data_IF_332504104888
#
_entry.id   IF_332504104888
#
_cell.length_a   1.000
_cell.length_b   1.000
_cell.length_c   1.000
_cell.angle_alpha   90.00
_cell.angle_beta   90.00
_cell.angle_gamma   90.00
#
_symmetry.space_group_name_H-M   'P 1'
#
loop_
_entity.id
_entity.type
_entity.pdbx_description
1 polymer ?
#
# COMPACT_ATOMS: atom_id res chain seq x y z
N UNK A 1 17.84 38.62 -7.92
CA UNK A 1 18.03 38.40 -9.27
C UNK A 1 17.33 37.57 -9.56
N UNK A 2 16.05 37.84 -10.65
CA UNK A 2 15.48 36.96 -11.30
C UNK A 2 15.66 36.91 -12.96
N UNK A 3 16.37 35.61 -13.38
CA UNK A 3 16.82 35.92 -14.50
C UNK A 3 15.94 35.59 -15.47
N UNK A 4 15.49 36.51 -16.64
CA UNK A 4 14.07 36.65 -17.70
C UNK A 4 14.82 35.31 -18.79
N UNK A 5 13.53 34.55 -18.80
CA UNK A 5 13.87 33.30 -20.18
C UNK A 5 13.49 34.12 -20.78
N UNK A 6 13.91 34.00 -22.40
CA UNK A 6 13.60 34.29 -23.53
C UNK A 6 12.83 33.19 -24.34
N UNK A 7 11.38 33.68 -25.17
CA UNK A 7 10.94 32.77 -25.86
C UNK A 7 11.45 31.55 -26.73
N UNK A 8 10.85 30.20 -26.55
CA UNK A 8 11.29 28.98 -27.57
C UNK A 8 10.39 29.75 -28.91
N UNK A 9 10.78 29.50 -29.90
CA UNK A 9 10.43 29.90 -31.28
C UNK A 9 9.26 28.64 -31.64
N UNK A 10 8.43 28.98 -32.45
CA UNK A 10 7.06 28.03 -32.70
C UNK A 10 7.76 26.94 -34.26
N UNK A 11 7.34 25.92 -34.40
CA UNK A 11 7.63 25.18 -35.25
C UNK A 11 6.36 24.88 -36.37
N UNK A 12 6.67 25.65 -37.47
CA UNK A 12 5.79 26.28 -38.56
C UNK A 12 5.32 24.37 -38.84
N UNK A 13 4.58 23.87 -38.67
CA UNK A 13 4.04 22.66 -39.48
C UNK A 13 3.24 22.39 -40.58
N UNK A 14 3.98 22.43 -41.67
CA UNK A 14 3.73 22.12 -43.33
C UNK A 14 2.48 21.58 -43.80
N UNK A 15 1.49 21.63 -44.05
CA UNK A 15 0.41 20.93 -44.47
C UNK A 15 0.82 20.01 -45.67
N UNK A 16 1.31 18.96 -46.04
CA UNK A 16 1.57 18.44 -47.18
C UNK A 16 0.38 17.68 -47.69
N UNK A 17 0.22 17.94 -49.16
CA UNK A 17 -0.88 17.17 -50.07
C UNK A 17 -1.23 15.63 -49.68
N UNK A 18 -2.28 15.21 -50.08
CA UNK A 18 -3.47 13.74 -50.48
C UNK A 18 -2.88 12.89 -51.06
N UNK A 19 -1.91 12.25 -51.30
CA UNK A 19 -1.93 11.26 -52.24
C UNK A 19 -2.72 10.05 -52.47
N UNK A 20 -3.74 9.88 -53.22
CA UNK A 20 -4.24 8.17 -53.63
C UNK A 20 -4.23 7.17 -53.41
N UNK A 21 -4.96 6.92 -52.41
CA UNK A 21 -3.85 5.34 -52.25
C UNK A 21 -5.10 4.26 -53.37
N UNK A 22 -4.87 3.18 -54.01
CA UNK A 22 -5.48 2.26 -55.02
C UNK A 22 -6.17 1.32 -53.54
N UNK A 23 -7.52 1.17 -54.31
CA UNK A 23 -8.45 0.49 -53.30
C UNK A 23 -8.20 -1.39 -53.38
N UNK A 24 -8.15 -1.86 -52.63
CA UNK A 24 -8.29 -3.94 -52.52
C UNK A 24 -7.62 -4.50 -51.82
N UNK A 25 -7.28 -5.04 -50.42
CA UNK A 25 -7.45 -5.74 -49.89
C UNK A 25 -8.34 -5.76 -48.60
N UNK A 26 -9.38 -6.36 -48.50
CA UNK A 26 -9.72 -6.55 -47.19
C UNK A 26 -9.46 -7.04 -46.09
N UNK A 27 -9.97 -6.60 -44.82
CA UNK A 27 -9.35 -7.10 -44.00
C UNK A 27 -9.06 -8.57 -43.11
N UNK A 28 -8.71 -9.23 -43.23
CA UNK A 28 -8.72 -11.01 -42.80
C UNK A 28 -8.97 -10.58 -41.39
N UNK A 29 -10.43 -11.57 -41.28
CA UNK A 29 -10.89 -11.03 -39.73
C UNK A 29 -10.55 -12.11 -39.11
N UNK A 30 -9.35 -10.93 -37.94
CA UNK A 30 -8.86 -11.65 -36.68
C UNK A 30 -10.67 -11.86 -35.82
N UNK A 31 -10.96 -13.07 -35.33
CA UNK A 31 -12.03 -13.02 -35.49
C UNK A 31 -11.53 -12.82 -33.20
N UNK A 32 -12.45 -12.38 -32.76
CA UNK A 32 -12.80 -12.19 -31.36
C UNK A 32 -12.29 -13.46 -30.35
N UNK A 33 -11.48 -14.33 -30.59
CA UNK A 33 -11.43 -15.89 -30.61
C UNK A 33 -10.15 -15.62 -29.56
N UNK A 34 -8.94 -15.13 -30.20
CA UNK A 34 -7.66 -15.16 -29.69
C UNK A 34 -7.03 -14.46 -28.24
N UNK A 35 -8.21 -13.99 -27.56
CA UNK A 35 -8.24 -13.46 -26.64
C UNK A 35 -8.64 -13.98 -25.32
N UNK A 36 -9.57 -15.30 -25.75
CA UNK A 36 -9.92 -15.99 -24.85
C UNK A 36 -8.56 -17.20 -24.20
N UNK A 37 -7.88 -17.30 -24.80
CA UNK A 37 -6.42 -18.04 -24.36
C UNK A 37 -5.43 -18.28 -23.50
N UNK A 38 -5.76 -16.54 -22.72
CA UNK A 38 -4.78 -15.91 -21.63
C UNK A 38 -5.74 -16.00 -20.37
N UNK A 39 -6.84 -15.68 -20.70
CA UNK A 39 -7.87 -15.46 -19.48
C UNK A 39 -8.87 -16.85 -19.64
N UNK A 40 -8.38 -17.98 -19.59
CA UNK A 40 -8.92 -19.38 -19.25
C UNK A 40 -8.95 -19.68 -17.46
N UNK A 41 -10.08 -19.36 -17.07
CA UNK A 41 -10.47 -19.81 -15.94
C UNK A 41 -10.28 -18.87 -14.80
N UNK A 42 -10.29 -17.39 -14.46
CA UNK A 42 -10.19 -16.49 -13.63
C UNK A 42 -11.10 -17.09 -12.61
N UNK A 43 -10.45 -17.72 -11.24
CA UNK A 43 -10.81 -18.01 -10.31
C UNK A 43 -12.66 -17.36 -9.90
N UNK A 44 -13.81 -17.08 -9.52
CA UNK A 44 -14.39 -16.08 -9.11
C UNK A 44 -13.65 -15.00 -7.93
N UNK A 45 -13.65 -13.48 -8.18
CA UNK A 45 -13.19 -12.96 -7.58
C UNK A 45 -13.01 -13.14 -6.02
N UNK A 46 -12.25 -13.45 -5.17
CA UNK A 46 -12.49 -13.29 -3.42
C UNK A 46 -11.76 -12.60 -2.65
N UNK A 47 -12.50 -11.38 -2.36
CA UNK A 47 -11.81 -10.39 -1.78
C UNK A 47 -11.19 -10.78 -0.47
N UNK A 48 -11.86 -12.04 0.32
CA UNK A 48 -10.54 -11.69 1.46
C UNK A 48 -9.63 -12.74 1.09
N UNK A 49 -9.23 -13.66 0.19
CA UNK A 49 -8.50 -14.33 -0.08
C UNK A 49 -7.52 -12.98 -0.80
N UNK A 50 -8.11 -11.93 -1.55
CA UNK A 50 -7.07 -11.17 -1.87
C UNK A 50 -6.27 -10.28 -0.50
N UNK A 51 -7.42 -10.03 0.42
CA UNK A 51 -6.45 -9.71 1.66
C UNK A 51 -5.54 -10.45 2.26
N UNK A 52 -5.13 -11.34 2.22
CA UNK A 52 -4.52 -12.28 2.36
C UNK A 52 -3.24 -12.48 1.80
N UNK A 53 -3.62 -12.52 0.32
CA UNK A 53 -2.43 -12.84 -0.08
C UNK A 53 -1.57 -10.96 -0.35
N UNK A 54 -2.18 -10.05 -0.22
CA UNK A 54 -1.89 -8.89 -0.53
C UNK A 54 -1.11 -8.37 1.15
N UNK A 55 -2.13 -8.69 2.21
CA UNK A 55 -1.13 -8.38 3.41
C UNK A 55 -0.24 -9.71 3.47
N UNK A 56 -0.27 -10.45 3.28
CA UNK A 56 1.32 -11.74 3.03
C UNK A 56 2.32 -11.15 2.31
N UNK A 57 2.37 -10.33 1.25
CA UNK A 57 3.36 -9.71 0.56
C UNK A 57 3.42 -8.66 0.87
N UNK A 58 2.65 -7.64 1.84
CA UNK A 58 2.90 -7.01 2.37
C UNK A 58 4.32 -6.87 3.50
N UNK A 59 3.33 -8.28 4.58
CA UNK A 59 4.68 -8.00 5.50
C UNK A 59 5.96 -8.76 4.81
N UNK A 60 5.70 -9.95 3.98
CA UNK A 60 6.91 -10.15 3.44
C UNK A 60 8.22 -9.58 3.29
N UNK A 61 7.82 -8.18 2.51
CA UNK A 61 8.78 -7.36 1.37
C UNK A 61 9.05 -6.38 2.55
N UNK A 62 8.23 -5.80 3.57
CA UNK A 62 7.97 -4.98 4.67
C UNK A 62 8.89 -5.21 5.63
N UNK A 63 9.00 -6.50 6.43
CA UNK A 63 9.42 -6.89 7.41
C UNK A 63 11.07 -7.53 6.90
N UNK A 64 10.89 -7.91 5.77
CA UNK A 64 11.73 -8.23 5.33
C UNK A 64 13.30 -7.55 4.96
N UNK A 65 12.69 -6.13 4.44
CA UNK A 65 13.72 -5.02 4.28
C UNK A 65 14.28 -4.63 6.09
N UNK A 66 13.25 -4.54 6.84
CA UNK A 66 13.72 -4.27 8.01
C UNK A 66 14.65 -5.46 8.88
N UNK A 67 14.43 -6.92 8.54
CA UNK A 67 15.36 -7.87 8.69
C UNK A 67 16.46 -7.80 8.08
N UNK A 68 16.48 -7.38 6.74
CA UNK A 68 17.63 -6.69 6.06
C UNK A 68 18.84 -5.64 6.44
N UNK A 69 17.96 -4.78 6.84
CA UNK A 69 18.59 -3.65 7.25
C UNK A 69 18.83 -3.82 9.45
N UNK A 70 18.33 -4.68 9.49
CA UNK A 70 18.97 -4.88 11.29
C UNK A 70 19.28 -6.29 11.64
N UNK A 71 19.83 -6.83 10.74
CA UNK A 71 20.26 -8.61 11.24
C UNK A 71 21.12 -8.97 11.00
N UNK A 72 22.17 -9.18 11.50
CA UNK A 72 23.72 -9.50 11.34
C UNK A 72 23.71 -10.08 10.33
N UNK A 73 25.49 -9.63 9.48
CA UNK A 73 25.57 -10.38 8.39
C UNK A 73 24.62 -10.32 7.39
N UNK A 74 23.65 -9.52 7.09
CA UNK A 74 22.91 -9.16 6.05
C UNK A 74 23.91 -8.40 4.90
N UNK A 75 23.60 -8.35 3.68
CA UNK A 75 24.19 -7.53 2.54
C UNK A 75 23.51 -6.19 2.56
N UNK A 76 22.44 -5.63 3.61
CA UNK A 76 21.61 -4.52 3.66
C UNK A 76 21.82 -3.89 5.09
N UNK A 77 23.07 -4.98 5.77
CA UNK A 77 23.03 -4.04 7.23
C UNK A 77 23.23 -3.03 7.43
N UNK A 78 22.79 -2.39 8.36
CA UNK A 78 23.16 -0.72 8.48
C UNK A 78 22.76 0.11 7.25
N UNK A 79 22.16 -0.44 6.19
CA UNK A 79 21.73 0.77 5.30
C UNK A 79 20.76 1.69 5.68
N UNK A 80 20.29 1.85 6.48
CA UNK A 80 19.42 3.06 7.28
C UNK A 80 18.30 3.05 7.02
N UNK A 81 17.29 4.27 7.65
CA UNK A 81 15.59 4.40 7.74
C UNK A 81 15.36 4.76 6.23
N UNK A 82 16.02 5.47 5.00
CA UNK A 82 15.66 5.74 4.04
C UNK A 82 15.29 4.21 3.16
N UNK A 83 16.14 3.47 3.74
CA UNK A 83 15.94 1.97 2.86
C UNK A 83 14.75 1.45 3.42
N UNK A 84 14.27 1.20 4.60
CA UNK A 84 13.57 0.73 5.41
C UNK A 84 12.15 1.32 4.85
N UNK A 85 11.88 2.85 4.80
CA UNK A 85 10.46 3.62 4.29
C UNK A 85 10.64 3.80 2.54
N UNK A 86 11.44 3.86 2.05
CA UNK A 86 11.93 3.28 0.36
C UNK A 86 10.60 1.76 0.29
N UNK A 87 11.19 0.79 0.89
CA UNK A 87 10.78 -0.76 0.62
C UNK A 87 9.34 -0.68 1.26
N UNK A 88 9.28 -0.40 2.33
CA UNK A 88 7.54 -0.44 2.62
C UNK A 88 6.45 0.41 2.25
N UNK A 89 7.10 1.67 1.56
CA UNK A 89 6.00 1.84 0.43
C UNK A 89 5.98 1.48 -0.79
N UNK A 90 6.87 0.74 -1.18
CA UNK A 90 6.86 -0.40 -2.21
C UNK A 90 6.24 -2.10 -2.20
N UNK A 91 6.62 -2.39 -0.98
CA UNK A 91 5.49 -3.15 -0.22
C UNK A 91 3.92 -3.01 -0.39
N UNK A 92 3.66 -2.02 0.32
CA UNK A 92 2.14 -1.47 -0.04
C UNK A 92 1.70 -1.62 -1.63
N UNK A 93 2.86 -0.98 -2.30
CA UNK A 93 2.42 -1.03 -3.89
C UNK A 93 2.13 -2.28 -4.35
N UNK A 94 3.14 -3.37 -4.09
CA UNK A 94 3.01 -4.53 -4.37
C UNK A 94 2.00 -5.28 -3.94
N UNK A 95 2.22 -4.94 -2.85
CA UNK A 95 0.79 -5.97 -1.91
C UNK A 95 -0.78 -5.18 -2.58
N UNK A 96 -0.97 -4.10 -2.48
CA UNK A 96 -2.26 -3.91 -3.36
C UNK A 96 -2.82 -4.66 -4.66
N UNK A 97 -0.97 -4.87 -5.59
CA UNK A 97 -1.73 -4.73 -6.90
C UNK A 97 -1.55 -7.07 -7.01
N UNK A 98 -0.73 -7.27 -5.96
CA UNK A 98 -1.25 -8.81 -5.73
C UNK A 98 -2.62 -8.90 -5.03
N UNK A 99 -3.17 -8.50 -4.13
CA UNK A 99 -4.79 -8.45 -4.06
C UNK A 99 -6.18 -7.94 -4.78
N UNK A 100 -5.58 -7.02 -5.27
CA UNK A 100 -6.67 -6.58 -6.26
C UNK A 100 -6.49 -8.14 -7.42
N UNK A 101 -5.33 -8.64 -7.70
CA UNK A 101 -5.11 -9.46 -8.97
C UNK A 101 -5.80 -10.55 -8.31
N UNK A 102 -6.19 -10.69 -7.26
CA UNK A 102 -6.57 -11.61 -6.38
C UNK A 102 -8.42 -11.63 -5.89
N UNK A 103 -8.35 -10.49 -5.58
CA UNK A 103 -9.87 -9.66 -5.26
C UNK A 103 -10.84 -9.28 -6.51
N UNK A 104 -10.17 -8.66 -7.76
CA UNK A 104 -10.69 -7.93 -8.51
C UNK A 104 -11.36 -6.54 -8.14
N UNK A 105 -10.46 -6.28 -7.24
CA UNK A 105 -10.67 -4.51 -7.14
C UNK A 105 -10.88 -4.07 -5.32
N UNK A 106 -11.23 -4.80 -4.45
CA UNK A 106 -10.55 -4.26 -3.34
C UNK A 106 -9.37 -4.96 -2.49
N UNK A 107 -8.88 -3.75 -1.78
CA UNK A 107 -7.55 -3.94 -1.40
C UNK A 107 -6.97 -2.91 -0.20
N UNK A 108 -7.64 -3.46 1.06
CA UNK A 108 -7.10 -2.33 1.97
C UNK A 108 -5.78 -2.77 3.09
N UNK A 109 -5.88 -4.65 2.96
CA UNK A 109 -4.48 -4.75 3.81
C UNK A 109 -3.90 -4.29 5.21
N UNK A 110 -5.06 -3.72 5.50
CA UNK A 110 -4.54 -2.68 7.16
C UNK A 110 -6.10 -2.77 7.47
N UNK A 111 -6.36 -2.95 9.17
CA UNK A 111 -7.57 -3.03 9.59
C UNK A 111 -8.12 -1.33 9.79
N UNK A 112 -7.25 -0.42 9.83
CA UNK A 112 -7.59 0.72 10.34
C UNK A 112 -7.87 1.64 9.06
N UNK A 113 -7.56 0.96 7.93
CA UNK A 113 -7.91 1.23 6.28
C UNK A 113 -9.43 0.81 6.08
N UNK A 114 -9.43 -0.38 6.83
CA UNK A 114 -11.01 -1.47 6.54
C UNK A 114 -12.01 -0.31 7.42
N UNK A 115 -11.70 -0.60 8.60
CA UNK A 115 -12.75 0.24 9.56
C UNK A 115 -12.67 1.57 9.29
N UNK A 116 -11.82 2.72 8.88
CA UNK A 116 -12.05 3.67 8.73
C UNK A 116 -12.74 4.31 7.63
N UNK A 117 -12.56 3.55 6.82
CA UNK A 117 -13.43 3.62 5.42
C UNK A 117 -15.13 3.46 5.53
N UNK A 118 -15.43 2.04 5.74
CA UNK A 118 -16.42 1.60 6.44
C UNK A 118 -17.05 3.03 7.34
N UNK A 119 -16.43 3.29 8.70
CA UNK A 119 -16.64 4.63 9.26
C UNK A 119 -17.15 6.23 8.90
N UNK A 120 -16.21 6.14 7.75
CA UNK A 120 -16.37 7.15 7.23
C UNK A 120 -17.17 7.13 5.58
N UNK A 121 -17.96 6.12 5.38
CA UNK A 121 -19.32 5.84 4.85
C UNK A 121 -18.44 5.40 3.61
N UNK A 122 -17.44 5.25 2.90
CA UNK A 122 -17.15 4.93 1.74
C UNK A 122 -17.25 3.41 1.05
N UNK A 123 -17.43 2.46 2.66
CA UNK A 123 -17.67 1.44 2.46
C UNK A 123 -19.67 0.60 2.15
N UNK A 124 -20.05 1.80 1.32
CA UNK A 124 -21.52 1.38 1.25
C UNK A 124 -22.43 -0.12 0.87
N UNK A 125 -23.16 -0.36 1.62
CA UNK A 125 -23.51 -1.59 1.71
C UNK A 125 -22.60 -2.49 2.64
N UNK A 126 -21.36 -2.30 3.11
CA UNK A 126 -20.95 -3.22 4.04
C UNK A 126 -21.41 -3.34 4.93
N UNK A 127 -21.77 -4.44 5.79
CA UNK A 127 -21.80 -4.92 7.06
C UNK A 127 -20.84 -5.57 8.35
N UNK A 128 -20.97 -4.89 9.53
CA UNK A 128 -20.29 -4.80 10.34
C UNK A 128 -19.23 -6.30 10.67
N UNK A 129 -20.15 -7.54 9.99
CA UNK A 129 -19.51 -8.43 9.81
C UNK A 129 -18.63 -8.67 8.83
N UNK A 130 -19.22 -8.06 7.69
CA UNK A 130 -17.74 -7.92 6.40
C UNK A 130 -16.38 -6.88 6.76
N UNK A 131 -16.95 -6.23 7.87
CA UNK A 131 -15.51 -5.65 8.03
C UNK A 131 -14.89 -6.27 8.56
N UNK A 132 -15.50 -7.06 10.22
CA UNK A 132 -14.64 -8.00 10.93
C UNK A 132 -14.64 -9.30 10.15
N UNK A 133 -14.61 -9.82 9.20
CA UNK A 133 -14.13 -10.95 8.23
C UNK A 133 -13.21 -10.18 7.46
N UNK A 134 -13.22 -9.14 6.76
CA UNK A 134 -11.98 -8.54 5.96
C UNK A 134 -10.70 -8.58 7.21
N UNK A 135 -11.10 -7.64 8.41
CA UNK A 135 -10.05 -7.35 9.12
C UNK A 135 -9.45 -8.88 9.51
N UNK A 136 -9.97 -9.80 9.83
CA UNK A 136 -9.23 -11.15 10.54
C UNK A 136 -8.76 -11.88 9.31
N UNK A 137 -9.01 -11.59 7.84
CA UNK A 137 -8.29 -12.30 6.82
C UNK A 137 -7.14 -11.17 6.34
N UNK A 138 -6.77 -9.80 6.87
CA UNK A 138 -6.09 -9.11 6.88
C UNK A 138 -4.59 -9.72 7.73
N UNK A 139 -4.85 -10.00 8.82
CA UNK A 139 -3.77 -10.75 10.45
C UNK A 139 -3.64 -11.99 9.85
N UNK A 140 -4.83 -13.28 8.91
CA UNK A 140 -4.14 -14.20 8.54
C UNK A 140 -2.81 -13.77 7.72
N UNK A 141 -3.14 -13.21 7.10
CA UNK A 141 -1.96 -12.24 5.59
C UNK A 141 -0.68 -12.08 6.53
N UNK A 142 -0.59 -11.14 7.42
CA UNK A 142 0.61 -10.33 7.85
C UNK A 142 1.19 -11.71 8.66
N UNK A 143 0.57 -12.85 9.32
CA UNK A 143 1.23 -13.84 10.11
C UNK A 143 1.84 -14.69 8.81
N UNK A 144 1.49 -14.64 7.85
CA UNK A 144 1.67 -16.03 6.85
C UNK A 144 2.88 -14.98 6.53
N UNK A 145 2.69 -13.54 6.22
CA UNK A 145 4.17 -12.40 5.41
C UNK A 145 5.26 -12.69 6.54
N UNK A 146 5.17 -12.73 8.09
CA UNK A 146 6.03 -12.83 9.02
C UNK A 146 6.67 -14.03 9.05
N UNK A 147 5.86 -14.95 9.21
CA UNK A 147 6.44 -16.81 8.70
C UNK A 147 7.18 -17.04 7.34
N UNK A 148 7.33 -16.00 6.67
CA UNK A 148 7.95 -16.08 5.46
C UNK A 148 9.57 -15.46 5.44
N UNK A 149 9.29 -14.25 6.45
CA UNK A 149 10.48 -13.67 6.84
C UNK A 149 11.30 -14.43 7.52
N UNK A 150 10.51 -14.74 8.83
CA UNK A 150 11.37 -15.80 9.28
C UNK A 150 12.25 -17.22 9.03
N UNK A 151 11.50 -17.47 7.80
CA UNK A 151 12.31 -18.61 7.06
C UNK A 151 13.45 -18.29 6.58
N UNK A 152 12.75 -16.98 5.68
CA UNK A 152 14.05 -16.30 4.76
C UNK A 152 15.17 -15.46 5.19
N UNK A 153 15.15 -15.87 6.98
CA UNK A 153 16.55 -15.01 7.27
C UNK A 153 16.75 -15.87 8.64
N UNK A 154 16.21 -17.23 8.60
CA UNK A 154 16.87 -18.71 9.30
C UNK A 154 18.18 -18.32 9.47
N UNK A 155 19.60 -17.67 8.80
CA UNK A 155 20.82 -18.10 9.05
C UNK A 155 21.00 -17.04 10.31
N UNK A 156 20.30 -15.78 9.91
CA UNK A 156 20.53 -14.88 10.57
C UNK A 156 20.37 -14.35 11.66
N UNK A 157 19.16 -14.72 12.51
CA UNK A 157 19.16 -15.20 13.99
C UNK A 157 19.64 -15.29 14.43
N UNK A 158 20.40 -16.28 14.82
CA UNK A 158 21.62 -17.02 15.70
C UNK A 158 22.90 -15.97 16.08
N UNK A 159 23.30 -15.08 14.57
CA UNK A 159 23.93 -14.17 14.29
C UNK A 159 23.97 -12.88 14.83
N UNK A 160 22.49 -12.51 15.49
CA UNK A 160 22.28 -11.40 15.91
C UNK A 160 21.50 -11.66 17.42
N UNK A 161 22.84 -10.75 17.68
CA UNK A 161 22.70 -10.91 19.56
C UNK A 161 21.62 -9.96 20.07
N UNK A 162 21.29 -8.84 19.51
CA UNK A 162 20.34 -7.89 20.21
C UNK A 162 18.89 -8.48 20.45
N UNK A 163 18.50 -8.90 20.98
CA UNK A 163 16.92 -9.16 20.92
C UNK A 163 15.85 -8.26 20.49
N UNK A 164 16.69 -6.75 20.73
CA UNK A 164 15.52 -5.91 20.31
C UNK A 164 15.43 -5.67 18.84
N UNK A 165 16.29 -5.99 18.18
CA UNK A 165 16.99 -6.03 16.71
C UNK A 165 16.43 -6.95 16.32
N UNK A 166 16.01 -8.60 16.70
CA UNK A 166 14.99 -9.18 16.32
C UNK A 166 13.55 -8.89 16.24
N UNK A 167 13.20 -7.92 17.80
CA UNK A 167 11.95 -7.55 17.87
C UNK A 167 11.44 -6.86 16.28
N UNK A 168 12.16 -5.55 16.28
CA UNK A 168 11.57 -4.59 15.40
C UNK A 168 12.19 -5.14 13.93
N UNK A 169 12.14 -6.58 13.82
CA UNK A 169 11.82 -6.90 12.37
C UNK A 169 10.39 -7.51 12.35
N UNK A 170 9.87 -7.40 13.45
CA UNK A 170 8.17 -8.27 13.15
C UNK A 170 6.87 -7.07 13.53
N UNK A 171 7.84 -6.25 14.83
CA UNK A 171 6.90 -5.81 15.01
C UNK A 171 7.26 -3.84 15.20
N UNK A 172 6.45 -3.10 15.45
CA UNK A 172 7.06 -0.80 15.64
C UNK A 172 7.46 -1.21 16.96
N UNK A 173 7.78 -0.53 17.69
CA UNK A 173 8.60 0.32 18.90
C UNK A 173 8.35 1.66 18.82
N UNK A 174 8.35 2.10 19.92
CA UNK A 174 9.12 3.48 20.02
C UNK A 174 10.16 3.70 19.97
N UNK A 175 11.25 4.56 19.69
CA UNK A 175 12.48 5.11 19.75
C UNK A 175 12.56 5.72 21.11
N UNK A 176 11.47 6.77 22.39
CA UNK A 176 11.19 7.38 22.95
C UNK A 176 9.63 6.62 23.36
N UNK A 177 9.86 5.75 24.53
CA UNK A 177 8.57 5.23 25.44
C UNK A 177 8.44 6.25 25.83
N UNK A 178 6.99 6.64 25.27
CA UNK A 178 5.78 7.87 25.91
C UNK A 178 4.53 7.31 25.53
N UNK A 179 3.76 7.11 26.06
CA UNK A 179 2.64 6.26 25.88
C UNK A 179 1.73 7.31 25.18
N UNK A 180 1.75 8.30 25.53
CA UNK A 180 0.50 9.17 25.21
C UNK A 180 1.53 9.74 23.87
N UNK A 181 2.63 10.56 23.87
CA UNK A 181 3.46 10.90 22.69
C UNK A 181 3.19 9.57 21.02
N UNK A 182 3.28 8.46 21.81
CA UNK A 182 3.28 7.76 21.02
C UNK A 182 1.73 6.94 20.05
N UNK A 183 1.26 7.26 21.21
CA UNK A 183 -0.06 7.37 20.76
C UNK A 183 -0.67 8.28 19.33
N UNK A 184 -0.91 9.66 20.47
CA UNK A 184 -0.71 10.66 19.15
C UNK A 184 -0.05 10.26 17.58
N UNK A 185 1.36 10.08 17.96
CA UNK A 185 1.64 9.60 16.42
C UNK A 185 1.07 8.94 15.98
N UNK A 186 0.69 7.65 16.25
CA UNK A 186 0.19 6.62 15.40
C UNK A 186 -1.20 7.26 15.20
N UNK A 187 -1.90 7.91 15.98
CA UNK A 187 -3.26 8.48 15.43
C UNK A 187 -2.86 9.56 14.24
N UNK A 188 -1.96 10.45 14.22
CA UNK A 188 -1.50 11.48 13.06
C UNK A 188 -1.12 10.85 12.05
N UNK A 189 0.07 9.59 12.01
CA UNK A 189 0.48 8.92 11.06
C UNK A 189 -0.72 8.47 10.28
N UNK A 190 -1.99 7.48 10.91
CA UNK A 190 -2.68 6.46 10.45
C UNK A 190 -4.22 7.86 9.77
N UNK A 191 -4.23 8.56 10.35
CA UNK A 191 -4.89 10.03 10.08
C UNK A 191 -4.62 10.40 8.53
N UNK A 192 -3.21 10.50 8.57
CA UNK A 192 -2.72 10.77 7.12
C UNK A 192 -3.13 9.89 5.84
N UNK A 193 -2.82 8.91 6.24
CA UNK A 193 -2.59 7.81 5.54
C UNK A 193 -4.49 7.47 4.97
N UNK A 194 -5.27 7.47 5.70
CA UNK A 194 -6.39 7.48 5.50
C UNK A 194 -7.22 8.08 4.63
N UNK A 195 -6.83 9.73 4.89
CA UNK A 195 -7.30 11.11 4.72
C UNK A 195 -6.68 11.10 3.01
N UNK A 196 -5.22 10.70 3.01
CA UNK A 196 -4.73 10.35 1.33
C UNK A 196 -5.57 9.74 0.83
N UNK A 197 -5.60 8.54 1.14
CA UNK A 197 -6.38 6.77 0.65
C UNK A 197 -7.39 8.03 -0.38
N UNK A 198 -8.58 8.17 1.18
CA UNK A 198 -9.51 8.83 0.04
C UNK A 198 -9.59 9.97 -1.11
N UNK A 199 -7.89 10.78 -0.90
CA UNK A 199 -8.01 11.78 -1.62
C UNK A 199 -7.40 11.24 -3.01
N UNK A 200 -6.24 10.06 -2.83
CA UNK A 200 -6.26 9.35 -4.08
C UNK A 200 -7.13 9.00 -5.05
N UNK A 201 -7.80 8.61 -4.08
CA UNK A 201 -8.99 7.46 -4.86
C UNK A 201 -9.69 8.39 -5.47
N UNK A 202 -10.54 9.19 -4.76
CA UNK A 202 -11.36 10.53 -5.70
C UNK A 202 -10.69 10.85 -6.67
N UNK A 203 -9.60 11.73 -6.65
CA UNK A 203 -8.54 12.23 -7.74
C UNK A 203 -8.18 10.95 -8.98
N UNK A 204 -8.07 10.00 -8.39
CA UNK A 204 -7.33 9.37 -9.49
C UNK A 204 -8.24 7.62 -9.98
N UNK A 205 -9.45 7.96 -9.54
CA UNK A 205 -10.48 7.28 -9.71
C UNK A 205 -10.90 7.30 -11.16
N UNK A 206 -10.64 8.48 -11.75
CA UNK A 206 -11.34 8.87 -13.35
C UNK A 206 -10.01 8.24 -14.03
N UNK A 207 -9.11 7.92 -13.81
CA UNK A 207 -7.83 7.27 -14.04
C UNK A 207 -6.94 7.95 -14.92
N UNK A 208 -5.64 8.24 -14.40
CA UNK A 208 -4.40 9.20 -15.06
C UNK A 208 -4.36 8.26 -16.35
N UNK A 209 -5.38 8.70 -17.37
CA UNK A 209 -4.79 7.81 -18.95
C UNK A 209 -3.42 8.66 -19.57
N UNK A 210 -2.70 7.93 -19.26
CA UNK A 210 -1.57 8.00 -20.43
C UNK A 210 -2.20 7.39 -21.91
N UNK A 211 -2.96 8.34 -22.85
CA UNK A 211 -3.20 7.83 -24.34
C UNK A 211 -2.11 7.52 -24.36
N UNK A 212 -1.42 6.68 -25.11
CA UNK A 212 -0.40 6.69 -26.01
C UNK A 212 -1.05 6.36 -27.19
N UNK A 213 -1.49 7.30 -28.34
CA UNK A 213 -1.69 7.27 -29.84
C UNK A 213 -0.79 6.66 -30.55
N UNK A 214 -1.17 5.51 -31.46
CA UNK A 214 -0.52 4.69 -32.33
C UNK A 214 -0.44 3.59 -31.86
N UNK A 215 -0.69 2.93 -30.88
CA UNK A 215 -0.64 1.11 -29.87
C UNK A 215 -2.22 0.84 -30.52
N UNK A 216 -2.56 -0.22 -31.57
CA UNK A 216 -3.44 -0.87 -32.03
C UNK A 216 -3.70 -1.90 -30.75
N UNK A 217 -4.69 -1.78 -29.81
CA UNK A 217 -4.95 -2.39 -29.10
C UNK A 217 -4.45 -1.47 -26.88
N UNK A 218 -5.13 -0.98 -26.90
CA UNK A 218 -5.11 0.02 -25.25
C UNK A 218 -4.65 -0.83 -24.24
N UNK A 219 -3.63 -0.89 -24.48
CA UNK A 219 -2.75 -1.00 -23.11
C UNK A 219 -2.64 -0.06 -22.42
N UNK A 220 -3.63 -0.52 -21.60
CA UNK A 220 -3.71 0.26 -19.93
C UNK A 220 -2.78 0.49 -18.73
N UNK A 221 -1.28 0.79 -19.63
CA UNK A 221 -0.70 0.80 -18.13
C UNK A 221 -1.21 1.68 -17.19
N UNK A 222 -2.34 2.55 -17.67
CA UNK A 222 -3.00 3.26 -16.37
C UNK A 222 -3.67 2.41 -15.59
N UNK A 223 -4.23 0.86 -15.32
CA UNK A 223 -4.81 0.32 -14.63
C UNK A 223 -3.54 0.49 -13.22
N UNK A 224 -2.55 -0.14 -13.33
CA UNK A 224 -1.84 -0.70 -11.95
C UNK A 224 -1.42 0.86 -11.67
N UNK A 225 -1.05 1.78 -12.63
CA UNK A 225 -0.32 3.36 -12.20
C UNK A 225 -1.52 3.95 -11.61
N UNK A 226 -2.57 4.37 -12.21
CA UNK A 226 -4.07 4.88 -11.58
C UNK A 226 -5.11 4.58 -11.21
N UNK A 227 -4.79 3.22 -10.57
CA UNK A 227 -5.58 2.57 -9.80
C UNK A 227 -4.99 2.55 -8.14
N UNK A 228 -4.38 4.10 -8.03
CA UNK A 228 -4.10 4.33 -6.74
C UNK A 228 -2.98 3.60 -6.10
N UNK A 229 -2.80 2.38 -6.47
CA UNK A 229 -1.55 1.47 -5.78
C UNK A 229 -0.28 2.24 -5.59
N UNK A 230 0.47 2.78 -6.43
CA UNK A 230 1.89 3.26 -6.66
C UNK A 230 1.48 4.54 -6.06
N UNK A 231 0.17 5.65 -6.06
CA UNK A 231 0.17 6.43 -4.95
C UNK A 231 -0.02 6.46 -3.37
N UNK A 232 -0.54 5.38 -3.24
CA UNK A 232 -0.85 5.10 -1.94
C UNK A 232 0.50 4.42 -1.48
N UNK A 233 1.46 3.92 -2.31
CA UNK A 233 3.01 3.01 -2.19
C UNK A 233 3.82 4.35 -1.31
N UNK A 234 3.65 5.84 -2.36
CA UNK A 234 4.23 6.61 -2.40
C UNK A 234 4.17 7.80 -1.14
N UNK A 235 2.42 7.67 -0.90
CA UNK A 235 2.11 7.94 0.17
C UNK A 235 2.38 7.55 1.93
N UNK A 236 2.55 5.62 1.88
CA UNK A 236 3.27 5.48 2.90
C UNK A 236 4.56 5.68 3.10
N UNK A 237 5.16 5.94 1.92
CA UNK A 237 6.55 5.82 2.21
C UNK A 237 7.35 7.76 2.28
N UNK A 238 6.49 8.85 2.20
CA UNK A 238 6.59 9.83 2.67
C UNK A 238 6.14 9.96 4.23
N UNK A 239 4.93 9.19 4.55
CA UNK A 239 4.69 8.90 6.10
C UNK A 239 5.44 8.19 6.79
N UNK A 240 5.93 7.53 6.38
CA UNK A 240 7.42 7.04 6.58
C UNK A 240 8.56 7.62 7.24
N UNK A 241 9.13 8.82 5.94
CA UNK A 241 10.01 9.26 6.10
C UNK A 241 9.62 10.50 7.08
N UNK A 242 8.40 11.33 7.06
CA UNK A 242 8.18 11.94 8.00
C UNK A 242 7.53 12.20 9.19
N UNK A 243 7.32 11.06 9.43
CA UNK A 243 6.38 10.91 11.10
C UNK A 243 6.63 9.36 11.82
N UNK A 244 7.60 8.92 10.96
CA UNK A 244 7.66 7.09 11.42
C UNK A 244 9.19 7.19 12.40
N UNK A 245 9.61 8.22 12.31
CA UNK A 245 10.74 8.52 13.49
C UNK A 245 10.55 7.94 14.83
N UNK A 246 9.20 7.94 15.57
CA UNK A 246 9.46 8.16 16.79
C UNK A 246 8.54 6.74 16.97
N UNK A 247 7.52 6.35 16.45
CA UNK A 247 7.19 4.78 16.76
C UNK A 247 7.71 3.55 15.68
N UNK A 248 8.08 3.82 14.72
CA UNK A 248 8.26 3.19 13.58
C UNK A 248 6.84 2.87 12.77
N UNK A 249 6.01 3.79 12.93
CA UNK A 249 4.94 4.31 11.52
C UNK A 249 4.13 3.36 11.90
N UNK A 250 3.69 2.12 12.78
CA UNK A 250 2.76 1.00 12.78
C UNK A 250 1.90 1.79 11.40
N UNK A 251 0.93 2.52 11.41
CA UNK A 251 -0.27 2.78 10.75
C UNK A 251 -1.20 1.94 10.41
N UNK A 252 -1.26 0.54 10.96
CA UNK A 252 -1.70 -0.56 10.56
C UNK A 252 -1.75 -1.58 11.87
N UNK A 253 -2.70 -2.09 12.16
CA UNK A 253 -2.99 -2.83 13.02
C UNK A 253 -2.59 -4.44 13.29
N UNK A 254 -3.06 -4.87 11.58
CA UNK A 254 -2.43 -6.02 11.01
C UNK A 254 -0.71 -6.29 11.32
N UNK A 255 -0.08 -5.41 10.43
CA UNK A 255 1.46 -5.12 10.03
C UNK A 255 2.21 -4.78 11.58
N UNK A 256 1.60 -4.78 12.71
CA UNK A 256 2.08 -4.47 13.72
C UNK A 256 1.87 -6.12 14.80
N UNK A 257 0.54 -6.39 14.85
CA UNK A 257 0.02 -6.98 16.33
C UNK A 257 0.22 -8.37 15.48
N UNK A 258 -0.10 -8.69 14.22
CA UNK A 258 0.18 -10.11 13.19
C UNK A 258 1.31 -10.75 12.83
N UNK A 259 2.49 -9.74 13.18
CA UNK A 259 4.15 -10.39 13.38
C UNK A 259 4.41 -10.43 14.46
N UNK A 260 4.29 -9.52 15.29
CA UNK A 260 4.13 -10.22 16.70
C UNK A 260 3.74 -11.07 17.64
N UNK A 261 2.41 -11.09 17.11
CA UNK A 261 2.06 -12.60 17.67
C UNK A 261 3.16 -13.75 17.33
N UNK A 262 3.49 -13.82 15.69
CA UNK A 262 4.25 -14.40 15.12
C UNK A 262 6.00 -14.58 15.59
N UNK A 263 6.40 -13.14 16.14
CA UNK A 263 7.47 -13.32 16.61
C UNK A 263 6.80 -14.05 18.14
N UNK A 264 6.08 -13.93 18.84
CA UNK A 264 5.66 -14.50 20.15
C UNK A 264 6.25 -16.21 20.20
N UNK A 265 5.42 -16.87 19.19
CA UNK A 265 4.95 -18.09 18.63
C UNK A 265 6.41 -19.10 17.84
N UNK A 266 7.15 -17.76 17.24
CA UNK A 266 8.48 -18.76 16.51
C UNK A 266 9.38 -19.04 17.45
N UNK A 267 10.31 -20.28 16.72
CA UNK A 267 11.07 -20.10 17.54
C UNK A 267 12.41 -19.36 16.85
N UNK A 268 12.36 -18.12 17.24
CA UNK A 268 13.69 -16.92 16.95
C UNK A 268 14.59 -17.27 17.93
N UNK A 269 15.83 -17.29 16.82
CA UNK A 269 16.53 -17.91 17.79
C UNK A 269 17.47 -16.80 19.05
N UNK A 270 17.66 -16.82 20.41
CA UNK A 270 17.68 -15.65 21.05
C UNK A 270 17.38 -14.61 21.66
N UNK A 271 15.78 -14.96 20.75
CA UNK A 271 14.50 -13.71 21.06
C UNK A 271 14.39 -13.51 22.29
N UNK A 272 14.43 -12.31 22.43
CA UNK A 272 13.65 -11.51 23.93
C UNK A 272 11.98 -11.49 24.19
N UNK A 273 11.37 -10.75 24.62
CA UNK A 273 9.89 -10.62 24.90
C UNK A 273 9.15 -9.84 23.59
N UNK A 274 8.14 -10.17 23.40
CA UNK A 274 7.05 -9.70 22.62
C UNK A 274 6.63 -8.36 22.49
N UNK A 275 7.04 -7.52 23.61
CA UNK A 275 6.52 -6.10 24.09
C UNK A 275 5.03 -6.03 24.18
N UNK A 276 4.65 -7.26 24.94
CA UNK A 276 3.02 -6.62 25.09
C UNK A 276 2.24 -5.57 25.57
N UNK A 277 3.34 -4.96 26.55
CA UNK A 277 2.91 -3.77 27.05
C UNK A 277 2.79 -2.24 25.71
N UNK A 278 3.17 -2.25 25.01
CA UNK A 278 3.36 -0.96 24.03
C UNK A 278 2.18 -1.88 22.85
N UNK A 279 1.55 -3.16 22.48
CA UNK A 279 0.98 -3.60 21.48
C UNK A 279 -0.54 -3.17 20.82
N UNK A 280 -0.96 -2.33 22.34
CA UNK A 280 -1.95 -2.00 22.19
C UNK A 280 -2.38 -0.44 21.39
N UNK A 281 -0.89 0.38 21.59
CA UNK A 281 -0.86 1.69 20.81
C UNK A 281 -0.74 1.47 19.12
N UNK A 282 -0.06 0.57 18.64
CA UNK A 282 0.03 0.45 16.85
C UNK A 282 -1.64 -0.34 16.93
N UNK A 283 -1.72 -0.47 17.45
CA UNK A 283 -3.69 -0.80 17.18
C UNK A 283 -4.92 0.42 17.21
N UNK A 284 -4.69 0.51 18.67
CA UNK A 284 -5.74 1.38 19.08
C UNK A 284 -5.31 2.96 18.14
N UNK A 285 -4.45 3.14 18.23
CA UNK A 285 -3.71 5.01 17.56
C UNK A 285 -4.32 4.49 16.28
N UNK A 286 -4.06 3.80 15.36
CA UNK A 286 -4.36 3.37 14.09
C UNK A 286 -5.78 3.16 13.71
N UNK A 287 -6.67 2.64 14.18
CA UNK A 287 -7.72 2.64 14.36
C UNK A 287 -8.44 4.08 14.39
N UNK A 288 -8.19 4.96 15.59
CA UNK A 288 -8.80 6.20 16.13
C UNK A 288 -8.01 6.85 14.49
N UNK A 289 -7.38 6.97 14.44
CA UNK A 289 -6.45 8.05 13.00
C UNK A 289 -7.42 7.98 11.75
N UNK A 290 -7.58 6.24 11.64
CA UNK A 290 -8.24 5.77 10.17
C UNK A 290 -9.34 6.59 10.09
N UNK A 291 -10.15 6.60 11.40
CA UNK A 291 -11.50 6.77 11.38
C UNK A 291 -11.61 8.29 11.46
N UNK A 292 -10.91 9.02 11.97
CA UNK A 292 -10.78 10.37 12.06
C UNK A 292 -10.46 11.03 10.94
N UNK A 293 -9.26 10.41 9.87
CA UNK A 293 -9.04 11.06 8.65
C UNK A 293 -10.24 10.45 7.36
N UNK A 294 -10.70 9.22 7.52
CA UNK A 294 -11.71 9.05 6.42
C UNK A 294 -12.80 10.34 6.93
N UNK A 295 -13.73 10.51 8.08
CA UNK A 295 -15.10 11.42 8.40
C UNK A 295 -14.28 12.11 7.93
N UNK A 296 -12.61 13.31 7.82
CA UNK A 296 -12.40 14.61 7.87
C UNK A 296 -12.46 14.41 5.68
N UNK A 297 -11.84 13.35 5.45
CA UNK A 297 -11.84 13.45 4.22
C UNK A 297 -13.18 13.42 3.23
N UNK A 298 -14.60 12.35 3.92
CA UNK A 298 -15.70 12.51 3.75
C UNK A 298 -16.01 14.14 3.83
N UNK A 299 -16.35 14.78 5.16
CA UNK A 299 -16.84 16.11 5.29
C UNK A 299 -15.81 17.16 3.95
N UNK A 300 -14.77 16.93 4.25
CA UNK A 300 -14.07 18.26 3.16
C UNK A 300 -13.91 17.95 1.48
N UNK A 301 -13.83 16.36 1.54
CA UNK A 301 -13.76 16.03 -0.19
C UNK A 301 -15.18 16.27 -0.81
N UNK A 302 -16.21 15.60 -0.15
CA UNK A 302 -17.84 15.28 -0.73
C UNK A 302 -18.63 16.83 -0.20
N UNK A 303 -18.35 17.45 0.96
CA UNK A 303 -19.87 18.27 1.24
C UNK A 303 -18.88 19.63 1.11
N UNK A 304 -17.76 19.70 1.55
CA UNK A 304 -16.99 21.09 1.54
C UNK A 304 -17.12 21.55 -0.18
N UNK A 305 -16.42 20.79 -0.86
CA UNK A 305 -15.94 20.90 -2.18
C UNK A 305 -17.04 21.07 -3.07
N UNK A 306 -18.45 20.84 -2.72
CA UNK A 306 -19.60 20.82 -3.67
C UNK A 306 -20.66 22.08 -3.11
N UNK A 307 -20.52 22.25 -1.64
CA UNK A 307 -20.89 24.03 -1.58
C UNK A 307 -20.30 24.29 -1.59
N UNK A 308 -18.97 24.60 -1.60
CA UNK A 308 -18.42 26.22 -1.90
C UNK A 308 -18.24 26.31 -3.53
N UNK A 309 -18.06 25.10 -4.48
CA UNK A 309 -17.75 24.96 -5.74
C UNK A 309 -18.88 24.98 -6.44
N UNK A 310 -20.61 25.62 -6.41
CA UNK A 310 -21.14 24.85 -7.11
C UNK A 310 -20.87 25.27 -8.79
N UNK A 311 -20.27 24.26 -9.49
CA UNK A 311 -19.73 24.29 -10.29
C UNK A 311 -20.93 23.21 -11.31
#
# INVERSE_FOLDING_TARGET
MIASLAPIPAIAVRHGERSHCPTGIGPAGATARDQKGVVGNMAVPNPYLGEVVGTATLILLGDGVVAGVLLNKSKAQNSGWIVITWAWGMAVFIGVLTSVAVAGGVAHLNPAVTIGLWAGGFLQGWTFTQVMVTVFFEFVGAMIGALLVWLAYLPHWPETDDPGLKLAVFCTGPAIRNTAGNLITEIIGTFMLVFGVVAIAIKLGGGLFIHIEGMAGSMTIGGALSGGALPVGLLVLVIGLSLGGPTGYAINPARDLGPRIMHAILPVAGKGGSDWGYSWIPVVGPIIGGILGAIAANWLFTNFATTLFKL
#
